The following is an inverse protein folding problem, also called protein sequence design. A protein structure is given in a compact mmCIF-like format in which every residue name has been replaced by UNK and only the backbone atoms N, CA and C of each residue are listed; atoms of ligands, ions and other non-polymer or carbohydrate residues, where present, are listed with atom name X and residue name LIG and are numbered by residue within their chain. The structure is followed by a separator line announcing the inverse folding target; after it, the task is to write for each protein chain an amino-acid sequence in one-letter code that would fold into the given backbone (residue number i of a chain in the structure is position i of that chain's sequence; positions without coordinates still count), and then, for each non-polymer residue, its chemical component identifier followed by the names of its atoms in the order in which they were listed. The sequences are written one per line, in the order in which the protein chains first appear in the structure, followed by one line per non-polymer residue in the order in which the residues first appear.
data_IF_696046572982
#
_entry.id   IF_696046572982
#
_cell.length_a   1.000
_cell.length_b   1.000
_cell.length_c   1.000
_cell.angle_alpha   90.00
_cell.angle_beta   90.00
_cell.angle_gamma   90.00
#
_symmetry.space_group_name_H-M   'P 1'
#
loop_
_entity.id
_entity.type
_entity.pdbx_description
1 polymer ?
#
# COMPACT_ATOMS: atom_id res chain seq x y z
N UNK A 1 -37.54 -5.14 14.44
CA UNK A 1 -36.51 -5.30 15.37
C UNK A 1 -35.16 -4.67 14.52
N UNK A 2 -35.31 -3.49 14.64
CA UNK A 2 -34.06 -2.83 14.20
C UNK A 2 -32.87 -3.05 15.97
N UNK A 3 -32.23 -3.51 15.35
CA UNK A 3 -30.98 -3.36 16.87
C UNK A 3 -29.53 -3.52 15.77
N UNK A 4 -29.55 -2.68 15.16
CA UNK A 4 -28.21 -1.85 14.54
C UNK A 4 -27.04 -1.38 14.77
N UNK A 5 -26.97 -2.49 16.12
CA UNK A 5 -25.61 -2.51 16.87
C UNK A 5 -24.29 -2.04 16.24
N UNK A 6 -23.91 -0.28 16.56
CA UNK A 6 -22.63 -0.34 15.89
C UNK A 6 -21.52 -0.98 16.72
N UNK A 7 -21.24 -2.16 16.56
CA UNK A 7 -19.91 -2.91 17.53
C UNK A 7 -18.68 -2.25 16.54
N UNK A 8 -18.96 -1.63 15.92
CA UNK A 8 -17.58 -0.96 15.45
C UNK A 8 -16.65 -0.41 15.93
N UNK A 9 -15.61 -1.03 17.01
CA UNK A 9 -14.36 -0.14 17.70
C UNK A 9 -14.52 0.68 16.89
N UNK A 10 -13.59 2.17 17.66
CA UNK A 10 -12.88 3.20 17.10
C UNK A 10 -12.18 3.07 15.65
N UNK A 11 -13.02 3.82 14.38
CA UNK A 11 -11.91 3.78 13.40
C UNK A 11 -11.02 4.54 13.84
N UNK A 12 -9.46 3.76 13.45
CA UNK A 12 -7.96 4.34 13.00
C UNK A 12 -7.92 5.02 11.76
N UNK A 13 -8.62 6.25 11.97
CA UNK A 13 -8.28 7.27 10.94
C UNK A 13 -6.96 7.25 10.19
N UNK A 14 -5.91 7.51 11.42
CA UNK A 14 -4.44 7.62 10.60
C UNK A 14 -4.29 6.11 9.87
N UNK A 15 -4.69 5.19 9.83
CA UNK A 15 -4.77 3.87 8.79
C UNK A 15 -4.99 3.87 7.73
N UNK A 16 -6.54 4.78 7.65
CA UNK A 16 -7.01 5.04 6.15
C UNK A 16 -5.97 6.91 5.45
N UNK A 17 -5.60 7.58 6.35
CA UNK A 17 -4.34 8.43 5.98
C UNK A 17 -3.46 7.65 5.56
N UNK A 18 -2.92 6.81 6.59
CA UNK A 18 -1.43 6.32 5.73
C UNK A 18 -1.64 5.51 4.56
N UNK A 19 -2.79 5.03 3.84
CA UNK A 19 -3.07 4.32 3.15
C UNK A 19 -3.29 5.32 2.15
N UNK A 20 -3.69 6.35 1.75
CA UNK A 20 -3.62 6.99 1.08
C UNK A 20 -2.62 7.65 0.87
N UNK A 21 -1.91 7.82 1.83
CA UNK A 21 -0.40 8.19 1.62
C UNK A 21 0.55 6.90 0.65
N UNK A 22 0.44 6.22 0.85
CA UNK A 22 1.22 4.95 0.92
C UNK A 22 0.56 4.97 -0.77
N UNK A 23 -0.75 5.21 -0.74
CA UNK A 23 -1.11 4.54 -2.70
C UNK A 23 -0.16 5.99 -3.40
N UNK A 24 -0.44 7.34 -2.83
CA UNK A 24 0.00 8.02 -3.96
C UNK A 24 1.17 7.70 -4.41
N UNK A 25 2.67 7.20 -3.06
CA UNK A 25 3.99 6.63 -3.66
C UNK A 25 3.77 5.63 -4.55
N UNK A 26 2.90 4.62 -4.51
CA UNK A 26 2.88 3.61 -5.58
C UNK A 26 2.51 3.99 -6.74
N UNK A 27 1.67 5.32 -7.01
CA UNK A 27 0.97 5.80 -8.30
C UNK A 27 2.57 5.83 -9.38
N UNK A 28 3.09 6.82 -8.40
CA UNK A 28 4.69 7.54 -9.07
C UNK A 28 5.07 5.91 -9.58
N UNK A 29 5.48 5.46 -8.86
CA UNK A 29 6.54 4.29 -9.06
C UNK A 29 4.96 3.27 -10.19
N UNK A 30 4.39 3.17 -10.08
CA UNK A 30 3.36 2.55 -11.43
C UNK A 30 3.57 3.33 -12.62
N UNK A 31 3.43 4.21 -12.89
CA UNK A 31 3.19 5.13 -14.39
C UNK A 31 4.83 5.10 -15.27
N UNK A 32 5.66 5.26 -13.77
CA UNK A 32 6.87 4.86 -14.90
C UNK A 32 7.64 3.20 -14.74
N UNK A 33 6.65 2.69 -14.41
CA UNK A 33 6.96 0.99 -14.47
C UNK A 33 5.97 0.87 -15.94
N UNK A 34 5.08 1.45 -16.21
CA UNK A 34 4.10 1.12 -16.91
C UNK A 34 4.75 1.74 -18.45
N UNK A 35 6.10 2.67 -18.12
CA UNK A 35 6.59 3.41 -19.29
C UNK A 35 7.30 3.02 -20.00
N UNK A 36 8.36 1.90 -18.60
CA UNK A 36 9.28 1.54 -18.92
C UNK A 36 9.11 0.40 -19.58
N UNK A 37 8.14 -0.55 -19.49
CA UNK A 37 7.26 -1.76 -19.40
C UNK A 37 6.68 -1.82 -21.59
N UNK A 38 6.32 -0.60 -21.39
CA UNK A 38 6.31 -0.29 -22.84
C UNK A 38 7.43 0.06 -24.02
N UNK A 39 8.08 1.00 -23.25
CA UNK A 39 9.53 1.76 -23.94
C UNK A 39 10.24 0.15 -24.15
N UNK A 40 10.02 -0.66 -23.52
CA UNK A 40 11.21 -1.93 -23.49
C UNK A 40 10.09 -2.84 -24.51
N UNK A 41 9.04 -2.72 -24.56
CA UNK A 41 8.48 -3.36 -25.89
C UNK A 41 8.57 -2.63 -26.96
N UNK A 42 9.02 -1.80 -27.58
CA UNK A 42 8.86 -0.55 -28.14
C UNK A 42 10.86 0.05 -28.58
N UNK A 43 11.58 -0.85 -28.16
CA UNK A 43 12.70 -0.69 -28.15
C UNK A 43 13.42 0.18 -27.26
N UNK A 44 12.48 1.34 -26.88
CA UNK A 44 13.07 2.87 -26.23
C UNK A 44 12.80 2.91 -24.79
N UNK A 45 13.26 1.85 -24.29
CA UNK A 45 13.10 1.56 -22.71
C UNK A 45 14.16 2.47 -21.95
N UNK A 46 13.57 3.57 -21.58
CA UNK A 46 14.82 4.56 -20.78
C UNK A 46 14.96 3.94 -18.93
N UNK A 47 15.37 4.37 -18.39
CA UNK A 47 15.87 4.54 -17.19
C UNK A 47 14.48 4.97 -16.07
N UNK A 48 14.59 4.95 -15.11
CA UNK A 48 13.39 5.20 -14.10
C UNK A 48 14.46 6.73 -13.72
N UNK A 49 14.24 7.70 -13.25
CA UNK A 49 15.10 9.15 -13.06
C UNK A 49 15.85 8.69 -11.86
N UNK A 50 16.54 9.04 -11.33
CA UNK A 50 17.63 8.41 -9.56
C UNK A 50 16.94 9.32 -8.68
N UNK A 51 16.08 10.36 -9.02
CA UNK A 51 15.42 10.95 -7.97
C UNK A 51 14.31 9.73 -7.38
N UNK A 52 13.49 9.66 -8.51
CA UNK A 52 12.49 8.61 -8.31
C UNK A 52 13.13 7.51 -7.82
N UNK A 53 13.99 6.76 -8.01
CA UNK A 53 14.67 5.34 -7.80
C UNK A 53 14.61 5.93 -6.01
N UNK A 54 15.70 6.52 -5.65
CA UNK A 54 16.29 6.97 -4.34
C UNK A 54 15.06 7.18 -3.20
N UNK A 55 13.76 8.41 -3.76
CA UNK A 55 12.85 8.47 -3.05
C UNK A 55 11.60 7.77 -2.68
N UNK A 56 11.25 6.87 -4.00
CA UNK A 56 9.99 6.33 -4.60
C UNK A 56 9.98 5.11 -4.29
N UNK A 57 11.28 4.02 -5.17
CA UNK A 57 11.42 2.99 -5.48
C UNK A 57 11.76 1.92 -4.04
N UNK A 58 10.91 0.95 -3.69
CA UNK A 58 11.00 0.19 -2.91
C UNK A 58 10.69 0.81 -1.76
N UNK A 59 10.04 2.17 -1.55
CA UNK A 59 9.57 2.56 0.11
C UNK A 59 8.10 2.68 0.48
N UNK A 60 7.47 2.33 -0.66
CA UNK A 60 6.32 2.76 -0.64
C UNK A 60 4.68 1.49 -0.85
N UNK A 61 5.72 0.32 -1.00
CA UNK A 61 5.07 -1.29 -1.27
C UNK A 61 5.08 -1.89 0.25
N UNK A 62 6.51 -1.04 0.86
CA UNK A 62 6.35 -2.09 2.32
C UNK A 62 5.66 -1.33 3.37
N UNK A 63 5.48 0.18 3.25
CA UNK A 63 3.77 0.83 3.89
C UNK A 63 3.06 0.25 3.47
N UNK A 64 2.30 -0.42 2.51
CA UNK A 64 1.21 -0.94 1.60
C UNK A 64 1.22 -2.25 2.28
N UNK A 65 2.24 -3.13 2.16
CA UNK A 65 2.42 -4.35 2.76
C UNK A 65 2.29 -4.82 4.20
N UNK A 66 2.81 -3.97 4.85
CA UNK A 66 2.33 -3.44 6.53
C UNK A 66 1.24 -3.21 6.97
N UNK A 67 0.76 -2.35 5.86
CA UNK A 67 -1.03 -1.88 6.18
C UNK A 67 -1.84 -2.69 5.63
N UNK A 68 -1.83 -3.49 4.67
CA UNK A 68 -2.31 -4.62 4.39
C UNK A 68 -2.72 -5.73 5.29
N UNK A 69 -1.40 -6.18 5.57
CA UNK A 69 -1.46 -7.16 7.06
C UNK A 69 -2.10 -6.72 8.05
N UNK A 70 -2.10 -5.37 8.73
CA UNK A 70 -2.42 -4.76 10.01
C UNK A 70 -4.01 -4.73 9.43
N UNK A 71 -4.84 -4.33 8.18
CA UNK A 71 -6.08 -4.86 7.78
C UNK A 71 -6.74 -6.06 7.66
N UNK A 72 -5.69 -7.07 7.44
CA UNK A 72 -6.12 -8.65 7.72
C UNK A 72 -6.59 -8.74 9.39
N UNK A 73 -5.39 -8.55 10.24
CA UNK A 73 -5.62 -8.47 11.81
C UNK A 73 -6.77 -7.97 12.07
N UNK A 74 -7.13 -6.43 11.64
CA UNK A 74 -8.45 -5.99 11.98
C UNK A 74 -9.69 -6.43 11.28
N UNK A 75 -9.45 -7.38 10.08
CA UNK A 75 -10.41 -7.90 9.86
C UNK A 75 -10.91 -8.96 10.24
N UNK A 76 -9.92 -10.28 10.75
CA UNK A 76 -10.25 -11.04 11.16
C UNK A 76 -10.65 -11.08 12.64
N UNK A 77 -10.63 -9.88 13.48
CA UNK A 77 -11.12 -10.01 14.86
C UNK A 77 -12.77 -9.39 14.68
N UNK A 78 -13.02 -8.51 13.81
CA UNK A 78 -13.97 -8.10 13.21
C UNK A 78 -14.94 -9.11 12.86
N UNK A 79 -14.39 -10.21 12.06
CA UNK A 79 -15.07 -10.93 11.25
C UNK A 79 -15.86 -12.24 12.54
N UNK A 80 -14.85 -12.48 13.52
CA UNK A 80 -15.01 -13.47 14.28
C UNK A 80 -16.22 -12.93 15.49
N UNK A 81 -16.36 -11.22 15.28
CA UNK A 81 -17.76 -11.14 15.86
C UNK A 81 -19.26 -11.33 15.67
N UNK A 82 -18.90 -11.90 13.70
CA UNK A 82 -19.70 -11.66 13.14
C UNK A 82 -20.31 -13.10 12.14
N UNK A 83 -19.54 -14.17 12.33
CA UNK A 83 -19.55 -15.59 12.21
C UNK A 83 -18.62 -16.40 13.00
N UNK A 84 -19.21 -17.69 12.59
CA UNK A 84 -18.61 -18.47 13.51
C UNK A 84 -16.92 -19.34 12.03
N UNK A 85 -17.21 -18.64 11.51
CA UNK A 85 -16.12 -19.16 10.60
C UNK A 85 -15.38 -18.09 9.88
N UNK A 86 -14.51 -17.01 10.87
CA UNK A 86 -13.89 -15.50 10.09
C UNK A 86 -12.96 -15.87 9.23
N UNK A 87 -12.26 -17.24 9.00
CA UNK A 87 -11.26 -17.70 8.21
C UNK A 87 -11.42 -18.13 7.08
N UNK A 88 -12.82 -18.63 6.96
CA UNK A 88 -13.21 -18.92 5.64
C UNK A 88 -13.59 -17.91 4.91
N UNK A 89 -14.36 -16.44 5.66
CA UNK A 89 -14.37 -15.27 4.78
C UNK A 89 -13.45 -14.67 4.66
N UNK A 90 -12.25 -14.64 5.62
CA UNK A 90 -11.02 -14.16 5.12
C UNK A 90 -10.46 -14.93 3.68
N UNK A 91 -10.38 -15.95 3.56
CA UNK A 91 -10.05 -16.89 2.77
C UNK A 91 -10.38 -16.85 0.90
N UNK A 92 -12.11 -16.22 1.37
CA UNK A 92 -12.90 -15.63 0.21
C UNK A 92 -12.48 -14.59 -0.41
N UNK A 93 -12.17 -13.48 0.77
CA UNK A 93 -11.51 -11.95 0.69
C UNK A 93 -10.34 -12.10 -0.44
N UNK A 94 -9.51 -13.12 0.18
CA UNK A 94 -8.21 -13.21 -0.51
C UNK A 94 -8.12 -14.03 -2.14
N UNK A 95 -9.02 -14.75 -2.00
CA UNK A 95 -9.18 -15.25 -3.52
C UNK A 95 -9.80 -14.46 -4.47
N UNK A 96 -11.00 -13.83 -3.85
CA UNK A 96 -11.58 -12.31 -4.80
C UNK A 96 -10.74 -11.38 -5.08
N UNK A 97 -9.65 -10.99 -4.08
CA UNK A 97 -8.51 -10.17 -4.16
C UNK A 97 -7.67 -10.60 -5.20
N UNK A 98 -7.24 -12.03 -5.40
CA UNK A 98 -6.14 -12.98 -6.18
C UNK A 98 -6.93 -12.67 -7.64
N UNK A 99 -8.42 -12.87 -7.75
CA UNK A 99 -8.64 -12.74 -9.19
C UNK A 99 -8.81 -11.72 -9.49
N UNK A 100 -8.87 -10.60 -8.83
CA UNK A 100 -8.56 -8.91 -9.70
C UNK A 100 -7.32 -8.99 -9.81
N UNK A 101 -6.59 -9.11 -9.14
CA UNK A 101 -5.40 -8.95 -9.29
C UNK A 101 -4.88 -9.95 -10.73
N UNK A 102 -5.46 -10.66 -10.58
CA UNK A 102 -5.16 -11.44 -12.04
C UNK A 102 -5.49 -10.99 -13.17
N UNK A 103 -6.30 -10.73 -13.00
CA UNK A 103 -7.42 -9.34 -14.25
C UNK A 103 -6.78 -8.23 -14.25
N UNK A 104 -6.11 -7.75 -13.15
CA UNK A 104 -5.07 -6.49 -13.24
C UNK A 104 -4.00 -6.56 -14.11
N UNK A 105 -3.25 -7.71 -14.00
CA UNK A 105 -2.02 -8.64 -14.31
C UNK A 105 -2.23 -7.93 -15.80
N UNK A 106 -3.10 -8.43 -16.40
CA UNK A 106 -3.16 -8.63 -17.65
C UNK A 106 -2.71 -6.83 -18.23
N UNK A 107 -3.21 -6.13 -17.75
CA UNK A 107 -2.79 -4.65 -18.12
C UNK A 107 -1.79 -3.66 -17.38
N UNK A 108 -1.52 -4.37 -16.67
CA UNK A 108 -0.25 -3.96 -15.36
C UNK A 108 0.44 -5.13 -14.80
N UNK A 109 1.88 -6.10 -15.71
CA UNK A 109 2.72 -6.82 -15.18
C UNK A 109 3.63 -6.64 -14.23
N UNK A 110 3.21 -5.71 -13.79
CA UNK A 110 4.31 -4.61 -12.45
C UNK A 110 3.04 -4.95 -11.52
N UNK A 111 2.04 -5.25 -11.39
CA UNK A 111 1.45 -5.26 -10.51
C UNK A 111 1.45 -6.23 -8.94
N UNK A 112 0.77 -5.84 -7.91
CA UNK A 112 1.11 -6.41 -6.35
C UNK A 112 0.16 -6.90 -5.89
N UNK A 113 -0.89 -6.62 -6.57
CA UNK A 113 -2.41 -7.18 -5.75
C UNK A 113 -2.13 -8.94 -5.10
N UNK A 114 -1.60 -9.26 -6.79
CA UNK A 114 -1.39 -10.79 -6.71
C UNK A 114 -0.69 -11.20 -5.92
N UNK A 115 0.32 -10.60 -5.65
CA UNK A 115 1.08 -10.68 -4.40
C UNK A 115 1.11 -11.00 -3.14
N UNK A 116 -0.05 -10.07 -2.80
CA UNK A 116 -0.54 -9.66 -1.60
C UNK A 116 -1.68 -10.43 -1.11
N UNK A 117 -2.17 -11.25 -2.39
CA UNK A 117 -3.48 -12.15 -2.23
C UNK A 117 -2.97 -13.72 -1.87
N UNK A 118 -1.66 -13.86 -2.30
CA UNK A 118 -1.02 -15.37 -2.62
C UNK A 118 -0.16 -14.71 -1.37
N UNK A 119 0.34 -14.13 -1.04
CA UNK A 119 0.79 -13.94 0.33
C UNK A 119 0.10 -13.98 1.17
N UNK A 120 -1.28 -13.35 1.33
CA UNK A 120 -2.03 -13.48 2.36
C UNK A 120 -2.12 -15.01 2.50
N UNK A 121 -2.97 -16.06 1.67
CA UNK A 121 -2.92 -17.45 1.46
C UNK A 121 -2.24 -18.39 1.86
N UNK A 122 -0.73 -17.93 1.32
CA UNK A 122 -0.10 -19.10 1.97
C UNK A 122 1.02 -18.57 2.99
N UNK A 123 0.46 -17.41 3.87
CA UNK A 123 1.78 -16.87 4.89
C UNK A 123 0.41 -16.42 5.96
N UNK A 124 -0.10 -15.10 5.33
CA UNK A 124 -1.21 -14.50 6.63
C UNK A 124 -2.51 -15.40 7.29
N UNK A 125 -3.48 -16.34 6.35
CA UNK A 125 -3.93 -17.57 6.65
C UNK A 125 -3.45 -18.54 7.79
N UNK A 126 -2.43 -19.00 7.63
CA UNK A 126 -2.14 -19.97 8.37
C UNK A 126 -1.53 -19.59 9.46
N UNK A 127 -1.07 -17.96 9.47
CA UNK A 127 -0.09 -16.82 10.66
C UNK A 127 -1.68 -16.83 11.36
N UNK A 128 -2.76 -16.80 10.70
CA UNK A 128 -4.13 -16.69 11.76
C UNK A 128 -4.75 -17.29 12.82
N UNK A 129 -4.01 -18.38 12.95
CA UNK A 129 -4.30 -19.79 13.87
C UNK A 129 -2.91 -19.21 14.69
N UNK A 130 -1.82 -18.63 15.24
CA UNK A 130 -0.61 -17.96 16.16
C UNK A 130 -1.15 -16.90 16.45
N UNK A 131 -0.65 -16.86 17.96
CA UNK A 131 0.03 -15.44 18.63
C UNK A 131 0.77 -14.45 18.05
N UNK A 132 -0.05 -13.37 18.17
CA UNK A 132 1.18 -12.06 17.44
C UNK A 132 2.20 -12.21 18.06
N UNK A 133 3.34 -12.50 19.23
CA UNK A 133 4.66 -12.55 19.38
C UNK A 133 5.10 -13.97 18.40
N UNK A 134 4.45 -14.63 17.88
CA UNK A 134 5.23 -16.14 17.19
C UNK A 134 5.08 -15.16 15.77
N UNK A 135 4.31 -14.90 15.25
CA UNK A 135 3.75 -14.19 14.06
C UNK A 135 4.96 -13.31 13.52
N UNK A 136 5.39 -12.58 14.95
CA UNK A 136 6.49 -11.38 14.69
C UNK A 136 7.61 -12.37 14.36
N UNK A 137 7.93 -13.35 14.90
CA UNK A 137 9.51 -13.54 14.80
C UNK A 137 9.35 -14.48 13.43
N UNK A 138 7.91 -15.17 12.93
CA UNK A 138 8.06 -15.72 11.95
C UNK A 138 8.05 -14.84 10.68
N UNK A 139 7.76 -13.30 11.14
CA UNK A 139 7.56 -12.45 9.61
C UNK A 139 9.11 -11.53 10.06
N UNK A 140 10.08 -11.69 11.16
CA UNK A 140 11.48 -11.30 10.89
C UNK A 140 12.28 -12.54 9.72
N UNK A 141 11.74 -13.80 10.11
CA UNK A 141 12.56 -14.61 9.18
C UNK A 141 12.36 -14.35 8.07
N UNK A 142 10.64 -14.23 7.29
CA UNK A 142 10.06 -14.46 5.85
C UNK A 142 10.86 -12.98 5.69
N UNK A 143 10.86 -11.90 6.39
CA UNK A 143 11.46 -10.74 5.75
C UNK A 143 12.61 -10.99 5.36
N UNK A 144 13.89 -11.34 6.37
CA UNK A 144 15.51 -11.88 5.73
C UNK A 144 15.10 -12.98 4.72
N UNK A 145 14.64 -13.86 4.61
CA UNK A 145 14.47 -14.85 3.81
C UNK A 145 14.47 -14.48 2.50
N UNK A 146 13.12 -13.87 2.21
CA UNK A 146 12.74 -12.93 1.45
C UNK A 146 13.37 -11.84 0.45
N UNK A 147 14.32 -10.98 1.50
CA UNK A 147 14.97 -10.40 0.89
C UNK A 147 16.71 -11.17 0.42
N UNK A 148 17.18 -12.01 0.87
CA UNK A 148 18.05 -12.64 0.61
C UNK A 148 18.11 -13.39 -0.62
N UNK A 149 17.00 -14.36 -0.73
CA UNK A 149 16.48 -15.38 -1.70
C UNK A 149 15.90 -15.15 -3.31
N UNK A 150 15.11 -14.02 -3.11
CA UNK A 150 14.28 -13.03 -3.96
C UNK A 150 14.16 -11.79 -4.38
N UNK A 151 14.72 -11.35 -5.64
CA UNK A 151 14.77 -10.12 -6.23
C UNK A 151 13.47 -9.60 -5.90
N UNK A 152 13.07 -7.93 -5.84
CA UNK A 152 12.03 -7.25 -5.83
C UNK A 152 11.47 -7.77 -4.86
N UNK A 153 10.06 -8.39 -5.13
CA UNK A 153 8.65 -8.71 -4.03
C UNK A 153 9.17 -9.71 -2.73
N UNK A 154 10.19 -10.37 -3.33
CA UNK A 154 10.78 -10.96 -1.94
C UNK A 154 10.48 -10.91 -0.27
N UNK A 155 10.15 -9.79 0.12
CA UNK A 155 10.26 -8.95 1.44
C UNK A 155 8.72 -8.73 1.76
N UNK A 156 7.71 -8.94 0.64
CA UNK A 156 6.26 -8.68 0.87
C UNK A 156 5.47 -10.15 2.01
N UNK A 157 5.70 -11.30 1.79
CA UNK A 157 5.31 -12.25 2.96
C UNK A 157 5.85 -11.62 3.97
N UNK A 158 6.92 -11.18 4.65
CA UNK A 158 7.55 -11.25 6.20
C UNK A 158 7.26 -9.88 6.04
N UNK A 159 6.65 -8.49 5.41
CA UNK A 159 5.87 -7.65 5.66
C UNK A 159 4.31 -7.77 5.84
N UNK A 160 3.92 -8.51 5.44
CA UNK A 160 2.50 -9.14 5.56
C UNK A 160 2.15 -9.32 7.09
N UNK A 161 2.77 -10.38 6.92
CA UNK A 161 3.38 -10.72 8.61
C UNK A 161 3.73 -10.08 9.59
N UNK A 162 4.37 -9.67 9.60
CA UNK A 162 4.65 -8.02 10.35
C UNK A 162 3.78 -6.99 10.69
N UNK A 163 3.25 -6.70 9.56
CA UNK A 163 1.50 -5.79 9.68
C UNK A 163 0.28 -6.79 10.47
N UNK A 164 0.39 -8.23 10.22
CA UNK A 164 -0.51 -8.43 11.13
C UNK A 164 -0.37 -8.62 12.59
N UNK A 165 1.46 -9.22 12.86
CA UNK A 165 1.23 -9.41 14.36
C UNK A 165 1.86 -8.08 14.79
N UNK A 166 1.93 -6.73 14.69
CA UNK A 166 1.63 -5.16 14.69
C UNK A 166 -0.02 -5.50 15.20
N UNK A 167 -0.54 -5.60 14.23
CA UNK A 167 -2.15 -5.74 14.74
C UNK A 167 -2.62 -6.56 15.66
N UNK A 168 -2.14 -7.71 15.76
CA UNK A 168 -2.50 -8.64 17.55
C UNK A 168 -1.65 -7.70 18.48
N UNK A 169 -0.89 -7.49 18.07
CA UNK A 169 -0.17 -6.93 19.69
C UNK A 169 -0.58 -5.18 19.92
N UNK A 170 -1.55 -4.70 19.07
CA UNK A 170 -2.02 -3.56 19.68
C UNK A 170 -1.21 -2.36 19.52
N UNK A 171 0.07 -2.68 18.25
CA UNK A 171 0.60 -1.31 17.81
C UNK A 171 0.43 -0.03 17.44
N UNK A 172 -0.64 -0.48 16.37
CA UNK A 172 -1.44 0.53 15.78
C UNK A 172 -1.95 1.79 16.68
N UNK A 173 -2.76 1.18 17.87
CA UNK A 173 -3.21 1.92 18.72
C UNK A 173 -2.60 2.54 19.81
N UNK A 174 -1.31 1.47 19.91
CA UNK A 174 0.06 2.30 21.20
C UNK A 174 0.33 3.59 20.25
N UNK A 175 0.54 3.77 18.75
CA UNK A 175 1.29 4.43 18.07
C UNK A 175 0.55 6.12 18.08
N UNK A 176 -0.74 5.88 18.18
CA UNK A 176 -1.58 7.18 18.37
C UNK A 176 -1.26 7.86 19.39
N UNK A 177 -0.61 7.30 20.81
CA UNK A 177 -0.54 8.10 22.07
C UNK A 177 0.61 8.18 22.69
N UNK A 178 1.95 7.91 21.88
CA UNK A 178 3.34 7.56 22.27
C UNK A 178 3.78 8.79 21.32
N UNK A 179 3.76 9.93 21.57
CA UNK A 179 4.12 11.28 19.95
C UNK A 179 5.33 11.02 20.16
N UNK A 180 6.49 11.08 21.48
CA UNK A 180 7.83 10.96 21.53
C UNK A 180 8.76 9.77 21.29
N UNK A 181 8.43 8.44 20.82
CA UNK A 181 8.74 7.53 20.62
C UNK A 181 8.64 7.77 18.95
N UNK A 182 7.29 7.88 18.37
CA UNK A 182 7.19 8.29 16.79
C UNK A 182 8.14 9.24 16.40
N UNK A 183 8.50 10.47 17.46
CA UNK A 183 9.39 11.01 16.58
C UNK A 183 10.69 10.87 17.30
N UNK A 184 11.44 10.10 17.74
CA UNK A 184 12.66 9.87 17.93
C UNK A 184 12.64 8.26 16.66
N UNK A 185 11.65 7.77 16.31
CA UNK A 185 11.70 6.79 15.43
C UNK A 185 11.59 7.34 14.03
N UNK A 186 10.95 8.83 13.39
CA UNK A 186 11.36 9.15 12.94
C UNK A 186 12.53 9.86 12.70
N UNK A 187 13.22 10.52 13.90
CA UNK A 187 14.65 11.30 13.64
C UNK A 187 15.62 10.07 13.20
N UNK A 188 15.18 8.80 13.83
CA UNK A 188 16.52 8.01 13.42
C UNK A 188 16.95 7.06 12.27
N UNK A 189 15.15 6.78 11.99
CA UNK A 189 15.17 6.75 10.33
C UNK A 189 15.08 7.39 8.70
N UNK A 190 15.41 8.72 9.81
CA UNK A 190 15.44 9.77 8.64
C UNK A 190 16.77 10.23 8.77
N UNK A 191 17.55 10.06 9.98
CA UNK A 191 19.08 9.80 9.57
C UNK A 191 19.71 8.73 8.64
N UNK A 192 19.13 7.37 9.25
CA UNK A 192 19.75 6.12 8.46
C UNK A 192 19.47 6.23 7.07
N UNK A 193 18.09 7.32 6.46
CA UNK A 193 17.83 7.68 4.99
C UNK A 193 18.63 8.33 4.73
N UNK A 194 18.65 9.34 4.55
CA UNK A 194 19.76 10.65 4.31
C UNK A 194 21.46 9.93 4.71
N UNK A 195 21.88 8.84 5.42
CA UNK A 195 23.06 8.47 5.52
C UNK A 195 23.12 7.40 4.14
N UNK A 196 21.88 6.78 3.71
CA UNK A 196 22.07 6.09 2.19
C UNK A 196 21.69 6.38 1.28
N UNK A 197 21.05 7.27 1.25
CA UNK A 197 21.09 8.11 0.48
C UNK A 197 22.14 9.17 -0.43
N UNK A 198 23.15 9.58 0.35
CA UNK A 198 24.09 10.18 0.79
C UNK A 198 25.52 9.31 -0.07
N UNK A 199 25.69 7.93 0.94
CA UNK A 199 26.12 6.83 0.21
C UNK A 199 25.99 6.55 -1.54
N UNK A 200 24.54 6.30 -1.45
CA UNK A 200 24.19 6.11 -3.05
C UNK A 200 24.66 6.90 -3.85
N UNK A 201 24.38 8.14 -3.76
CA UNK A 201 24.89 9.64 -4.75
C UNK A 201 26.35 9.71 -5.15
N UNK A 202 26.98 9.79 -3.66
CA UNK A 202 28.79 9.60 -3.63
C UNK A 202 29.38 8.06 -4.68
N UNK A 203 28.43 7.19 -4.90
CA UNK A 203 29.10 6.41 -5.96
C UNK A 203 29.68 5.16 -5.05
N UNK A 204 29.63 4.97 -3.72
CA UNK A 204 29.49 4.07 -3.00
C UNK A 204 28.81 2.80 -4.13
N UNK A 205 29.16 1.41 -4.05
CA UNK A 205 28.95 0.29 -4.34
C UNK A 205 27.62 0.37 -3.54
N UNK A 206 26.31 1.13 -3.60
CA UNK A 206 24.93 0.81 -3.22
C UNK A 206 24.07 0.16 -4.08
N UNK A 207 23.18 -1.25 -4.06
CA UNK A 207 22.96 -1.79 -5.18
C UNK A 207 21.73 -0.80 -5.81
N UNK A 208 21.67 -0.06 -6.64
CA UNK A 208 20.37 0.47 -7.10
C UNK A 208 19.48 -0.45 -8.15
N UNK A 209 18.57 -1.05 -7.73
CA UNK A 209 17.56 -2.05 -8.03
C UNK A 209 17.59 -1.77 -9.47
N UNK A 210 17.78 -2.39 -10.50
CA UNK A 210 17.37 -2.36 -12.02
C UNK A 210 15.70 -2.60 -11.51
N UNK A 211 15.10 -1.93 -12.43
CA UNK A 211 13.52 -1.79 -12.10
C UNK A 211 13.02 -3.27 -13.27
N UNK A 212 14.02 -3.83 -14.13
CA UNK A 212 13.55 -5.01 -15.35
C UNK A 212 14.36 -6.12 -14.49
N UNK A 213 14.99 -6.25 -13.51
CA UNK A 213 15.73 -7.59 -12.85
C UNK A 213 16.70 -7.55 -13.54
N UNK A 214 17.23 -6.71 -14.53
CA UNK A 214 18.69 -7.06 -15.30
C UNK A 214 19.89 -7.48 -14.50
N UNK A 215 20.76 -8.23 -14.88
CA UNK A 215 22.14 -8.72 -13.88
C UNK A 215 22.99 -7.83 -13.31
N UNK A 216 22.21 -6.99 -12.52
CA UNK A 216 23.17 -5.90 -11.96
C UNK A 216 22.29 -5.71 -10.37
N UNK A 217 21.26 -6.10 -10.26
CA UNK A 217 20.71 -6.39 -9.26
C UNK A 217 20.72 -7.39 -8.17
N UNK A 218 22.21 -7.08 -7.70
CA UNK A 218 22.46 -8.09 -6.38
C UNK A 218 21.27 -8.23 -6.07
N UNK A 219 21.19 -9.77 -5.53
CA UNK A 219 20.48 -10.13 -4.14
C UNK A 219 20.88 -10.13 -3.32
N UNK A 220 20.72 -8.67 -1.92
CA UNK A 220 20.94 -8.43 -1.05
C UNK A 220 20.26 -7.81 -0.16
N UNK A 221 20.38 -7.85 1.41
CA UNK A 221 19.67 -7.30 2.24
C UNK A 221 19.46 -5.48 2.80
N UNK A 222 20.65 -5.10 1.99
CA UNK A 222 20.78 -3.56 2.04
C UNK A 222 19.83 -2.64 1.51
N UNK A 223 19.43 -3.14 0.03
CA UNK A 223 18.80 -2.24 -0.24
C UNK A 223 17.07 -2.28 0.13
N UNK A 224 16.90 -3.45 0.45
CA UNK A 224 15.23 -3.50 0.59
C UNK A 224 14.65 -3.31 2.14
N UNK A 225 16.01 -3.23 3.15
CA UNK A 225 16.03 -2.75 4.47
C UNK A 225 15.97 -1.42 4.16
N UNK A 226 17.04 -0.54 3.45
CA UNK A 226 16.93 0.40 3.18
C UNK A 226 15.60 1.02 2.96
N UNK A 227 14.95 0.92 2.02
CA UNK A 227 13.40 0.92 1.23
C UNK A 227 12.45 0.81 2.94
N UNK A 228 12.51 -0.01 3.55
CA UNK A 228 11.93 -0.31 4.90
C UNK A 228 11.77 0.91 5.67
N UNK A 229 13.26 1.34 6.11
CA UNK A 229 13.46 1.60 7.43
C UNK A 229 13.54 3.46 6.41
N UNK A 230 13.61 3.83 5.09
CA UNK A 230 12.79 5.11 4.75
C UNK A 230 11.12 5.28 4.74
N UNK A 231 10.77 3.68 4.19
CA UNK A 231 9.08 3.83 4.26
C UNK A 231 8.71 4.44 5.71
N UNK A 232 9.35 3.86 6.43
CA UNK A 232 9.17 3.91 7.92
C UNK A 232 9.55 5.18 8.64
N UNK A 233 10.63 5.88 7.91
CA UNK A 233 10.83 7.14 7.98
C UNK A 233 9.47 8.24 7.68
N UNK A 234 8.83 7.75 6.65
CA UNK A 234 8.17 8.41 5.69
C UNK A 234 6.34 8.91 6.76
N UNK A 235 6.34 6.57 7.34
CA UNK A 235 4.92 7.12 8.44
C UNK A 235 5.43 7.82 9.52
N UNK A 236 6.14 8.11 10.31
CA UNK A 236 6.43 8.29 11.24
C UNK A 236 6.17 9.92 10.56
N UNK A 237 7.08 10.46 9.93
CA UNK A 237 6.90 11.84 9.74
C UNK A 237 5.37 12.51 9.08
N UNK A 238 4.56 11.38 8.17
CA UNK A 238 3.20 11.83 8.32
C UNK A 238 2.60 11.89 9.45
N UNK A 239 2.66 10.83 10.34
CA UNK A 239 1.87 10.65 12.11
C UNK A 239 2.21 11.71 12.60
N UNK A 240 3.36 12.49 12.62
CA UNK A 240 3.75 13.63 13.09
C UNK A 240 2.99 15.04 12.35
N UNK A 241 2.90 14.95 11.52
CA UNK A 241 2.09 16.11 10.58
C UNK A 241 0.18 15.97 10.85
N UNK A 242 0.02 15.08 10.68
CA UNK A 242 -1.15 14.80 11.43
C UNK A 242 -1.71 15.50 12.33
N UNK A 243 -0.70 15.56 13.47
CA UNK A 243 -0.71 16.39 15.16
C UNK A 243 -0.22 17.80 14.53
N UNK A 244 0.05 18.08 13.69
CA UNK A 244 -0.28 19.73 13.43
C UNK A 244 -1.46 20.15 13.11
N UNK A 245 -1.46 21.53 13.07
CA UNK A 245 -2.49 22.49 11.76
C UNK A 245 -2.88 22.03 10.80
N UNK A 246 -1.95 20.88 9.97
CA UNK A 246 -1.76 21.07 8.60
C UNK A 246 -2.92 19.03 8.80
N UNK A 247 -3.23 18.91 9.69
CA UNK A 247 -3.31 17.79 9.99
C UNK A 247 -4.61 17.04 9.62
N UNK A 248 -5.67 18.17 9.49
CA UNK A 248 -6.67 18.07 9.44
C UNK A 248 -7.36 18.17 7.57
N UNK A 249 -6.85 18.78 7.18
CA UNK A 249 -5.92 19.31 5.69
C UNK A 249 -5.95 17.96 4.83
N UNK A 250 -4.47 17.53 5.69
CA UNK A 250 -4.14 16.46 5.22
C UNK A 250 -4.91 15.36 4.74
N UNK A 251 -5.28 15.27 6.30
CA UNK A 251 -6.69 14.09 6.27
C UNK A 251 -7.60 13.59 5.54
N UNK A 252 -8.29 14.98 5.25
CA UNK A 252 -9.51 15.49 4.41
C UNK A 252 -9.25 14.80 3.00
N UNK A 253 -7.48 15.37 2.50
CA UNK A 253 -7.54 14.76 1.31
C UNK A 253 -6.85 13.26 0.84
N UNK A 254 -6.31 12.40 2.02
CA UNK A 254 -5.28 11.39 1.93
C UNK A 254 -6.61 10.16 2.70
N UNK A 255 -6.93 10.50 3.64
CA UNK A 255 -8.35 9.69 4.02
C UNK A 255 -9.21 8.90 3.08
N UNK A 256 -10.00 9.77 2.52
CA UNK A 256 -10.62 9.19 1.33
C UNK A 256 -10.06 8.76 0.15
N UNK A 257 -9.26 8.88 0.12
CA UNK A 257 -8.08 7.96 -1.25
C UNK A 257 -7.68 6.46 -0.51
N UNK A 258 -7.38 6.83 0.56
CA UNK A 258 -7.34 5.39 1.63
C UNK A 258 -8.06 4.63 1.79
N UNK A 259 -9.32 5.30 1.75
CA UNK A 259 -10.90 4.12 2.20
C UNK A 259 -10.85 3.86 0.55
N UNK A 260 -10.60 4.41 -0.62
CA UNK A 260 -11.13 4.01 -1.91
C UNK A 260 -9.87 3.55 -2.78
N UNK A 261 -8.91 2.69 -2.04
CA UNK A 261 -7.32 2.45 -2.34
C UNK A 261 -7.45 1.46 -3.63
N UNK A 262 -8.11 0.46 -3.19
CA UNK A 262 -8.47 -0.76 -4.85
C UNK A 262 -8.69 0.08 -5.87
N UNK A 263 -10.38 0.89 -5.58
CA UNK A 263 -11.09 1.42 -6.48
C UNK A 263 -9.70 2.34 -7.56
N UNK A 264 -8.83 2.73 -6.90
CA UNK A 264 -7.96 4.38 -6.76
C UNK A 264 -6.70 3.48 -7.48
N UNK A 265 -6.47 2.61 -6.92
CA UNK A 265 -5.24 1.49 -7.63
C UNK A 265 -5.72 1.04 -9.16
N UNK A 266 -6.54 0.69 -9.45
CA UNK A 266 -7.03 -0.02 -10.68
C UNK A 266 -7.46 1.46 -11.45
N UNK A 267 -7.93 2.37 -10.95
CA UNK A 267 -8.43 3.19 -12.02
C UNK A 267 -7.40 4.11 -12.53
N UNK A 268 -6.38 4.31 -11.68
CA UNK A 268 -5.06 4.74 -12.01
C UNK A 268 -4.26 4.38 -13.10
N UNK A 269 -4.26 2.71 -13.37
CA UNK A 269 -3.76 2.14 -14.55
C UNK A 269 -4.52 2.39 -15.76
N UNK A 270 -6.24 2.45 -15.63
CA UNK A 270 -6.41 2.91 -16.55
C UNK A 270 -5.85 4.09 -16.92
N UNK A 271 -6.35 5.38 -16.30
CA UNK A 271 -6.03 6.50 -16.34
C UNK A 271 -4.59 6.49 -17.21
N UNK A 272 -3.86 6.01 -16.62
CA UNK A 272 -2.44 6.22 -17.54
C UNK A 272 -2.08 5.45 -18.59
N UNK A 273 -3.14 4.16 -19.27
CA UNK A 273 -2.80 3.78 -20.05
C UNK A 273 -3.66 4.51 -21.26
N UNK A 274 -4.72 5.47 -20.80
CA UNK A 274 -5.44 6.34 -21.51
C UNK A 274 -4.79 7.22 -21.71
N UNK A 275 -4.44 8.53 -20.87
CA UNK A 275 -4.26 9.60 -20.94
C UNK A 275 -2.32 9.52 -21.45
N UNK A 276 -1.50 8.36 -20.81
CA UNK A 276 -0.23 8.16 -21.43
C UNK A 276 -0.35 7.96 -23.01
N UNK A 277 -1.19 7.06 -23.50
CA UNK A 277 -1.34 7.35 -25.08
C UNK A 277 -1.91 8.49 -25.45
N UNK A 278 -2.64 9.35 -25.48
CA UNK A 278 -3.52 10.32 -25.69
C UNK A 278 -2.13 11.48 -25.49
N UNK A 279 -1.24 11.57 -24.98
CA UNK A 279 0.03 12.59 -24.53
C UNK A 279 1.06 12.26 -25.43
N UNK A 280 1.44 11.08 -26.33
CA UNK A 280 2.22 10.71 -27.21
C UNK A 280 3.24 10.15 -25.64
N UNK A 281 3.37 9.66 -24.64
CA UNK A 281 3.83 9.67 -23.48
C UNK A 281 4.62 7.98 -23.83
N UNK A 282 5.96 7.81 -24.70
CA UNK A 282 6.54 6.88 -25.35
C UNK A 282 7.99 6.68 -24.17
N UNK A 283 8.49 7.87 -23.85
CA UNK A 283 9.59 7.27 -22.77
C UNK A 283 9.81 8.08 -21.74
N UNK A 284 10.53 7.26 -20.57
CA UNK A 284 10.55 8.17 -19.13
C UNK A 284 11.73 9.40 -19.54
N UNK A 285 12.19 9.77 -20.61
CA UNK A 285 12.89 10.75 -21.25
C UNK A 285 11.71 12.28 -21.15
N UNK A 286 10.60 11.43 -21.44
CA UNK A 286 9.00 13.08 -21.31
C UNK A 286 9.03 12.68 -19.66
N UNK A 287 9.60 13.59 -19.22
CA UNK A 287 10.19 13.74 -18.07
C UNK A 287 8.75 14.28 -17.26
N UNK A 288 8.62 16.06 -17.72
CA UNK A 288 7.51 16.97 -17.43
C UNK A 288 5.70 16.26 -17.78
N UNK A 289 6.16 15.24 -18.81
CA UNK A 289 4.71 15.07 -19.07
C UNK A 289 4.00 13.79 -17.96
N UNK A 290 5.47 12.59 -17.20
CA UNK A 290 5.10 11.47 -16.96
C UNK A 290 4.53 12.81 -15.25
N UNK A 291 5.25 13.32 -14.99
CA UNK A 291 5.62 14.07 -14.09
C UNK A 291 3.47 14.73 -13.96
N UNK A 292 3.36 15.63 -15.08
CA UNK A 292 2.01 16.09 -15.04
C UNK A 292 1.14 15.23 -14.76
N UNK A 293 1.06 13.80 -15.27
CA UNK A 293 0.34 13.25 -15.55
C UNK A 293 0.03 12.49 -14.40
N UNK A 294 0.89 12.09 -13.50
CA UNK A 294 1.12 11.71 -11.96
C UNK A 294 0.36 12.10 -11.36
N UNK A 295 0.63 13.64 -11.06
CA UNK A 295 -0.41 14.89 -10.32
C UNK A 295 -1.23 15.33 -10.48
N UNK A 296 -1.78 14.97 -12.28
CA UNK A 296 -2.91 15.06 -12.52
C UNK A 296 -3.91 14.02 -11.62
N UNK A 297 -3.21 12.72 -12.36
CA UNK A 297 -4.49 11.42 -11.60
C UNK A 297 -3.90 12.00 -9.78
N UNK A 298 -3.41 11.97 -9.79
CA UNK A 298 -3.69 11.53 -8.30
C UNK A 298 -4.58 13.13 -7.47
N UNK A 299 -4.54 14.33 -8.40
CA UNK A 299 -5.64 15.08 -8.35
C UNK A 299 -6.84 14.81 -7.86
N UNK A 300 -6.85 14.07 -9.49
CA UNK A 300 -8.73 13.58 -10.12
C UNK A 300 -8.70 12.83 -8.98
N UNK A 301 -8.26 11.87 -8.43
CA UNK A 301 -8.63 10.64 -7.66
C UNK A 301 -8.68 11.30 -6.03
N UNK A 302 -8.10 12.24 -5.73
CA UNK A 302 -8.42 13.04 -4.49
C UNK A 302 -9.80 13.78 -4.52
N UNK A 303 -10.02 14.54 -5.28
CA UNK A 303 -11.20 15.02 -5.50
C UNK A 303 -12.56 14.17 -5.87
N UNK A 304 -12.43 13.08 -6.83
CA UNK A 304 -13.00 12.21 -6.84
C UNK A 304 -13.79 10.98 -5.41
N UNK A 305 -12.42 10.72 -4.88
CA UNK A 305 -12.77 9.94 -3.73
C UNK A 305 -13.39 10.92 -2.51
N UNK A 306 -13.05 11.88 -2.39
CA UNK A 306 -14.09 12.74 -1.43
C UNK A 306 -15.52 13.29 -1.92
N UNK A 307 -15.37 13.43 -2.93
CA UNK A 307 -17.01 13.60 -3.56
C UNK A 307 -17.59 12.30 -3.80
N UNK A 308 -16.89 11.10 -3.97
CA UNK A 308 -17.88 9.83 -3.92
C UNK A 308 -18.28 9.27 -2.66
N UNK A 309 -17.18 9.52 -1.66
CA UNK A 309 -17.94 8.93 -0.26
C UNK A 309 -18.52 9.84 0.70
N UNK A 310 -18.91 11.11 -0.10
CA UNK A 310 -20.03 11.75 0.66
C UNK A 310 -21.92 11.02 0.24
N UNK A 311 -21.67 10.48 -0.50
CA UNK A 311 -22.87 9.79 -1.11
C UNK A 311 -22.58 8.28 -0.75
N UNK A 312 -21.38 7.48 -1.06
CA UNK A 312 -21.27 6.21 -1.34
C UNK A 312 -20.60 5.98 -0.02
N UNK A 313 -21.11 4.95 0.65
CA UNK A 313 -20.21 4.30 2.03
C UNK A 313 -18.62 3.52 1.28
N UNK A 314 -18.55 2.85 0.13
CA UNK A 314 -17.61 2.21 -0.36
C UNK A 314 -17.57 2.37 -1.58
N UNK A 315 -15.73 2.61 -2.06
CA UNK A 315 -15.54 2.96 -3.48
C UNK A 315 -16.02 1.44 -4.36
N UNK A 316 -15.95 2.14 -5.76
CA UNK A 316 -16.70 0.69 -6.67
C UNK A 316 -16.08 -0.76 -6.47
N UNK A 317 -15.03 -0.68 -6.31
CA UNK A 317 -13.74 -2.07 -6.51
C UNK A 317 -14.38 -2.60 -4.92
N UNK A 318 -13.81 -1.69 -3.86
CA UNK A 318 -14.09 -2.18 -2.23
C UNK A 318 -15.74 -2.84 -2.40
N UNK A 319 -16.69 -2.32 -2.74
CA UNK A 319 -17.80 -2.93 -2.81
C UNK A 319 -17.92 -4.20 -3.33
N UNK A 320 -17.50 -4.06 -4.52
CA UNK A 320 -17.66 -5.56 -5.11
C UNK A 320 -16.81 -6.54 -4.66
N UNK A 321 -15.78 -6.31 -3.45
CA UNK A 321 -14.85 -6.73 -3.39
C UNK A 321 -15.86 -7.29 -1.76
N UNK A 322 -15.73 -6.41 -1.32
CA UNK A 322 -16.58 -6.38 -0.18
C UNK A 322 -18.08 -7.59 -0.13
N UNK A 323 -18.78 -7.22 -1.18
CA UNK A 323 -20.14 -8.45 -1.81
C UNK A 323 -19.34 -9.64 -2.33
N UNK A 324 -18.51 -10.12 -2.58
CA UNK A 324 -17.98 -11.22 -3.00
C UNK A 324 -17.30 -11.70 -1.68
N UNK A 325 -16.91 -10.97 -0.73
CA UNK A 325 -16.42 -11.47 0.44
C UNK A 325 -17.14 -12.19 1.43
N UNK A 326 -18.61 -11.80 1.53
CA UNK A 326 -19.31 -11.85 2.31
C UNK A 326 -20.73 -12.59 1.17
N UNK A 327 -20.65 -12.39 0.43
CA UNK A 327 -21.96 -13.18 0.01
C UNK A 327 -23.19 -12.65 0.33
N UNK A 328 -22.97 -11.02 0.57
CA UNK A 328 -24.32 -10.64 0.80
C UNK A 328 -24.21 -8.88 -0.13
N UNK A 329 -25.05 -8.73 -0.35
CA UNK A 329 -25.52 -7.62 -1.21
C UNK A 329 -25.64 -6.24 -0.29
N UNK A 330 -24.35 -5.31 0.09
CA UNK A 330 -23.92 -4.72 1.09
C UNK A 330 -24.47 -3.30 0.48
N UNK A 331 -25.27 -2.34 1.23
CA UNK A 331 -25.75 -1.28 0.79
C UNK A 331 -24.66 -0.07 0.30
N UNK A 332 -24.95 0.37 -0.59
CA UNK A 332 -23.40 0.75 -1.17
C UNK A 332 -24.05 2.56 -0.90
N UNK A 333 -25.44 3.02 -0.26
CA UNK A 333 -25.41 4.13 -0.59
C UNK A 333 -25.50 4.76 1.37
N UNK A 334 -25.22 6.09 1.02
CA UNK A 334 -24.66 6.53 2.74
C UNK A 334 -26.51 6.28 3.63
N UNK A 335 -26.54 5.85 4.55
CA UNK A 335 -27.66 6.31 5.25
C UNK A 335 -28.32 7.65 5.10
N UNK A 336 -29.42 7.91 4.64
CA UNK A 336 -30.21 9.10 5.24
C UNK A 336 -30.82 9.85 6.77
N UNK A 337 -29.58 10.91 6.81
CA UNK A 337 -29.71 11.55 8.27
C UNK A 337 -31.48 11.54 8.40
N UNK A 338 -32.10 10.39 9.39
CA UNK A 338 -33.23 10.85 9.91
C UNK A 338 -33.29 12.19 10.61
N UNK A 339 -34.15 12.93 9.68
CA UNK A 339 -34.17 14.24 10.25
C UNK A 339 -35.18 13.94 11.44
N UNK A 340 -34.71 14.14 12.37
CA UNK A 340 -35.43 14.30 13.88
C UNK A 340 -35.99 15.40 14.27
#
# INVERSE_FOLDING_TARGET
MSDDVSTAGPRIHALDTLRGFALCGIMIINIYQQVVFRGAAAGTAGQMPTAVQLLFYERFYPIFSILFGVGFGIFLRRAALRTDRPRLVLARRLVVLLLIGALHFVVHPGEVLTAYAVGGLLVLLPLSFLGGRVALVISLVLLLAGAQLVVGYGPIPGLLALGYALAMLDVPAALERRTGRVAVTFAVCTALSVAWTVAAVRGADVPVVNVLGGPGGGVGLLAPLAGIVTGLAYCCGLLLLLRTRLGPALSAVLSPMGRMALTNYLSATVLFLVFGSLLGIGSTADRSAVIGLTVGVIVVQAGWSAWWLRVFRYGPAEWVWRCLTWWQLAPMRQPVPSIG
#
